data_IF_103643193039
#
_entry.id   IF_103643193039
#
_cell.length_a   1.000
_cell.length_b   1.000
_cell.length_c   1.000
_cell.angle_alpha   90.00
_cell.angle_beta   90.00
_cell.angle_gamma   90.00
#
_symmetry.space_group_name_H-M   'P 1'
#
loop_
_entity.id
_entity.type
_entity.pdbx_description
1 polymer ?
#
# COMPACT_ATOMS: atom_id res chain seq x y z
N UNK A 1 11.70 3.96 4.43
CA UNK A 1 9.88 4.22 5.02
C UNK A 1 9.71 5.71 3.90
N UNK A 2 10.43 6.67 4.68
CA UNK A 2 10.54 8.04 3.91
C UNK A 2 10.95 8.00 2.52
N UNK A 3 12.32 7.40 2.13
CA UNK A 3 12.50 7.53 0.89
C UNK A 3 11.46 7.12 -0.50
N UNK A 4 11.17 6.00 0.04
CA UNK A 4 9.97 5.09 -0.66
C UNK A 4 8.61 6.34 -1.26
N UNK A 5 8.26 6.94 -0.04
CA UNK A 5 6.96 7.73 0.01
C UNK A 5 7.43 9.17 -1.13
N UNK A 6 8.80 9.52 -1.06
CA UNK A 6 9.00 10.84 -1.33
C UNK A 6 8.69 10.30 -3.40
N UNK A 7 9.60 9.14 -3.83
CA UNK A 7 9.89 8.45 -5.07
C UNK A 7 8.35 8.78 -5.75
N UNK A 8 7.44 7.59 -4.87
CA UNK A 8 5.72 7.30 -5.38
C UNK A 8 5.50 8.42 -5.62
N UNK A 9 5.67 10.46 -4.75
CA UNK A 9 5.04 11.62 -5.30
C UNK A 9 5.64 11.92 -6.22
N UNK A 10 6.84 11.74 -6.69
CA UNK A 10 7.56 11.95 -7.54
C UNK A 10 7.26 11.91 -9.25
N UNK A 11 7.17 10.55 -9.68
CA UNK A 11 7.39 9.70 -10.51
C UNK A 11 6.21 9.73 -11.40
N UNK A 12 4.92 9.79 -10.64
CA UNK A 12 3.57 9.28 -11.60
C UNK A 12 2.42 10.01 -10.57
N UNK A 13 2.19 10.72 -9.61
CA UNK A 13 1.13 10.45 -8.85
C UNK A 13 1.20 12.06 -8.11
N UNK A 14 0.87 13.37 -9.12
CA UNK A 14 0.93 14.98 -8.85
C UNK A 14 -0.27 15.20 -7.44
N UNK A 15 -1.22 13.82 -7.49
CA UNK A 15 -2.20 13.85 -6.43
C UNK A 15 -2.21 12.77 -5.78
N UNK A 16 -1.40 12.09 -5.19
CA UNK A 16 -1.28 11.10 -4.47
C UNK A 16 -0.93 11.92 -2.92
N UNK A 17 -1.97 12.30 -1.94
CA UNK A 17 -1.42 12.49 -0.85
C UNK A 17 -0.68 11.42 0.32
N UNK A 18 0.11 11.66 0.95
CA UNK A 18 0.39 10.99 1.98
C UNK A 18 -0.30 10.96 3.43
N UNK A 19 -1.05 9.71 4.13
CA UNK A 19 -1.54 9.70 5.12
C UNK A 19 -1.23 9.03 6.42
N UNK A 20 -1.18 9.11 7.22
CA UNK A 20 -0.85 8.06 8.55
C UNK A 20 -2.34 7.22 9.06
N UNK A 21 -2.68 6.43 9.29
CA UNK A 21 -3.47 5.88 9.68
C UNK A 21 -3.19 5.16 11.42
N UNK A 22 -3.56 6.01 12.36
CA UNK A 22 -3.41 6.01 13.81
C UNK A 22 -3.69 4.95 13.96
N UNK A 23 -4.91 4.33 14.25
CA UNK A 23 -5.18 2.87 14.54
C UNK A 23 -4.65 1.61 14.43
N UNK A 24 -4.57 1.80 12.66
CA UNK A 24 -3.65 0.49 11.88
C UNK A 24 -1.92 0.69 11.92
N UNK A 25 -1.66 1.83 12.59
CA UNK A 25 -0.20 2.32 12.49
C UNK A 25 0.45 2.49 10.86
N UNK A 26 -0.05 2.48 9.97
CA UNK A 26 0.49 2.58 8.73
C UNK A 26 0.15 3.20 7.78
N UNK A 27 1.70 3.93 7.45
CA UNK A 27 1.65 4.95 6.05
C UNK A 27 0.83 4.42 5.19
N UNK A 28 0.01 5.24 4.03
CA UNK A 28 -0.25 5.11 2.90
C UNK A 28 -0.30 6.29 1.78
N UNK A 29 -0.35 5.49 0.41
CA UNK A 29 -0.68 7.09 -0.29
C UNK A 29 -1.80 7.07 -0.78
N UNK A 30 -2.91 7.86 -1.09
CA UNK A 30 -4.02 7.75 -1.66
C UNK A 30 -4.74 9.53 -2.67
N UNK A 31 -5.29 9.05 -3.41
CA UNK A 31 -6.06 10.25 -4.47
C UNK A 31 -7.36 10.62 -3.26
N UNK A 32 -7.49 12.10 -3.44
CA UNK A 32 -8.78 12.43 -3.05
C UNK A 32 -10.14 11.71 -3.73
N UNK A 33 -10.14 12.01 -5.25
CA UNK A 33 -11.29 11.57 -5.94
C UNK A 33 -11.15 9.64 -5.94
N UNK A 34 -10.51 9.22 -5.20
CA UNK A 34 -10.50 7.40 -5.33
C UNK A 34 -10.55 7.22 -4.31
N UNK A 35 -10.78 5.66 -3.67
CA UNK A 35 -11.19 4.90 -2.73
C UNK A 35 -10.02 4.03 -2.53
N UNK A 36 -9.17 4.25 -3.81
CA UNK A 36 -7.72 3.52 -3.76
C UNK A 36 -6.71 4.00 -2.72
N UNK A 37 -5.87 2.96 -2.17
CA UNK A 37 -4.99 2.91 -0.89
C UNK A 37 -3.61 2.26 -1.23
N UNK A 38 -2.71 2.96 -1.27
CA UNK A 38 -1.55 2.30 -1.82
C UNK A 38 -0.65 2.64 -0.66
N UNK A 39 -0.15 1.52 -0.31
CA UNK A 39 0.37 0.42 0.83
C UNK A 39 2.05 0.70 0.69
N UNK A 40 2.83 1.51 0.48
CA UNK A 40 4.13 1.61 0.64
C UNK A 40 5.10 0.25 0.81
N UNK A 41 5.70 -0.38 0.18
CA UNK A 41 6.44 -1.53 0.68
C UNK A 41 8.27 -1.61 0.15
N UNK A 42 8.91 -2.05 1.25
CA UNK A 42 10.50 -2.83 0.63
C UNK A 42 10.30 -3.87 0.14
N UNK A 43 10.78 -4.28 -1.11
CA UNK A 43 10.63 -5.94 -1.24
C UNK A 43 11.11 -7.28 -0.08
N UNK A 44 11.99 -6.62 0.41
CA UNK A 44 12.78 -7.25 1.68
C UNK A 44 12.17 -7.28 2.82
N UNK A 45 10.54 -6.80 3.37
CA UNK A 45 9.91 -6.74 4.20
C UNK A 45 8.79 -7.73 3.90
N UNK A 46 8.28 -8.48 4.79
CA UNK A 46 7.13 -9.52 4.60
C UNK A 46 5.53 -8.44 4.95
N UNK A 47 5.08 -9.20 4.08
CA UNK A 47 3.41 -8.52 4.29
C UNK A 47 2.74 -8.69 5.15
N UNK A 48 2.06 -8.32 5.78
CA UNK A 48 1.35 -8.31 7.27
C UNK A 48 -0.11 -8.67 6.95
N UNK A 49 -0.50 -9.72 6.46
CA UNK A 49 -1.87 -10.23 5.51
C UNK A 49 -2.73 -9.64 6.82
N UNK A 50 -2.77 -9.44 7.81
CA UNK A 50 -3.42 -8.88 9.04
C UNK A 50 -4.14 -7.18 9.00
N UNK A 51 -3.11 -7.16 8.64
CA UNK A 51 -2.93 -5.38 8.05
C UNK A 51 -3.52 -4.91 7.15
N UNK A 52 -3.39 -6.13 6.00
CA UNK A 52 -3.98 -5.42 4.77
C UNK A 52 -5.49 -5.75 4.81
N UNK A 53 -5.71 -6.85 5.17
CA UNK A 53 -7.36 -7.28 5.87
C UNK A 53 -7.80 -5.76 6.55
N UNK A 54 -7.40 -5.66 7.38
CA UNK A 54 -8.24 -4.71 8.34
C UNK A 54 -7.97 -3.15 7.33
N UNK A 55 -7.13 -2.86 6.35
CA UNK A 55 -6.99 -2.08 5.51
C UNK A 55 -8.27 -2.28 4.84
N UNK A 56 -8.62 -3.91 3.74
CA UNK A 56 -9.87 -3.95 3.08
C UNK A 56 -10.77 -3.63 3.93
N UNK A 57 -10.99 -3.85 5.33
CA UNK A 57 -12.21 -3.46 5.56
C UNK A 57 -12.62 -2.04 5.68
N UNK A 58 -11.58 -1.39 6.15
CA UNK A 58 -11.64 0.00 6.28
C UNK A 58 -12.07 1.29 4.96
N UNK A 59 -11.44 0.45 3.81
CA UNK A 59 -11.31 1.29 2.23
C UNK A 59 -11.85 0.33 0.89
N UNK A 60 -12.46 -1.12 1.96
CA UNK A 60 -12.76 -1.93 0.20
C UNK A 60 -11.94 -2.49 0.36
N UNK A 61 -12.69 -3.82 -0.46
CA UNK A 61 -11.79 -5.16 -0.65
C UNK A 61 -10.66 -4.96 -1.88
N UNK A 62 -11.43 -4.59 -2.74
CA UNK A 62 -10.42 -3.96 -4.40
C UNK A 62 -10.34 -2.88 -4.23
N UNK A 63 -9.53 -1.98 -3.21
CA UNK A 63 -9.02 -0.55 -3.39
C UNK A 63 -7.32 -0.69 -2.57
N UNK A 64 -7.31 -1.64 -2.30
CA UNK A 64 -5.88 -1.81 -0.88
C UNK A 64 -4.61 -2.30 -2.67
N UNK A 65 -3.95 -1.37 -2.64
CA UNK A 65 -2.40 -1.95 -3.88
C UNK A 65 -1.31 -1.70 -3.05
N UNK A 66 -0.94 -3.09 -2.92
CA UNK A 66 0.51 -2.34 -2.29
C UNK A 66 1.49 -2.13 -3.58
N UNK A 67 2.77 -1.04 -3.29
CA UNK A 67 3.28 -0.41 -3.71
C UNK A 67 4.94 -1.10 -3.26
N UNK A 68 5.68 -1.87 -3.98
CA UNK A 68 6.64 -2.61 -3.64
C UNK A 68 7.29 -2.22 -4.14
N UNK A 69 8.85 -1.91 -3.89
CA UNK A 69 10.10 -0.82 -4.05
C UNK A 69 10.88 -2.32 -3.96
N UNK A 70 11.60 -2.76 -5.53
CA UNK A 70 12.27 -3.13 -5.29
C UNK A 70 13.96 -2.55 -5.44
N UNK A 71 15.21 -3.42 -5.12
CA UNK A 71 16.16 -2.70 -5.05
C UNK A 71 17.00 -2.07 -6.19
N UNK A 72 16.93 -2.31 -7.48
CA UNK A 72 16.78 -1.02 -8.59
C UNK A 72 16.24 0.11 -8.48
N UNK A 73 15.19 0.62 -7.52
CA UNK A 73 14.14 1.60 -7.59
C UNK A 73 13.26 1.10 -8.15
N UNK A 74 12.71 0.30 -8.70
CA UNK A 74 11.47 -0.28 -9.78
C UNK A 74 10.37 -0.46 -8.69
N UNK A 75 9.40 0.23 -8.76
CA UNK A 75 8.01 0.19 -8.34
C UNK A 75 7.44 -0.51 -8.76
N UNK A 76 6.85 -1.76 -8.16
CA UNK A 76 5.79 -2.78 -8.40
C UNK A 76 4.55 -2.57 -8.06
N UNK A 77 3.36 -2.35 -8.33
CA UNK A 77 2.09 -2.32 -7.78
C UNK A 77 1.37 -3.83 -8.14
N UNK A 78 0.65 -4.08 -6.95
CA UNK A 78 0.10 -5.22 -6.62
C UNK A 78 -1.72 -4.79 -6.18
N UNK A 79 -2.68 -4.99 -6.93
CA UNK A 79 -4.17 -4.91 -6.49
C UNK A 79 -4.14 -6.13 -5.64
N UNK A 80 -4.77 -5.90 -4.70
CA UNK A 80 -5.02 -6.83 -3.25
C UNK A 80 -6.61 -7.09 -3.34
N UNK A 81 -6.54 -8.28 -3.65
CA UNK A 81 -8.39 -8.29 -3.89
C UNK A 81 -8.58 -9.45 -2.60
N UNK A 82 -10.42 -9.62 -2.62
CA UNK A 82 -10.62 -10.56 -1.78
C UNK A 82 -9.98 -11.90 -1.69
N UNK A 83 -9.90 -12.88 -0.15
CA UNK A 83 -9.35 -13.74 -0.25
C UNK A 83 -7.34 -14.05 -0.10
N UNK A 84 -6.54 -12.60 -0.26
CA UNK A 84 -5.42 -12.31 0.25
C UNK A 84 -5.31 -12.69 1.80
N UNK A 85 -4.94 -14.33 2.21
CA UNK A 85 -4.20 -14.66 3.12
C UNK A 85 -3.41 -15.33 3.23
N UNK A 86 -2.41 -15.65 4.37
CA UNK A 86 -1.76 -16.85 4.39
C UNK A 86 -2.63 -18.17 4.05
N UNK A 87 -1.61 -18.71 3.75
CA UNK A 87 -1.89 -20.27 3.09
C UNK A 87 -1.86 -20.60 4.50
N UNK A 88 -2.99 -21.38 5.07
CA UNK A 88 -3.74 -22.03 6.22
C UNK A 88 -3.14 -23.52 5.68
N UNK A 89 -1.85 -23.93 6.18
CA UNK A 89 -1.44 -25.65 6.64
C UNK A 89 -2.42 -26.37 7.45
#
# INVERSE_FOLDING_TARGET
>A
MFAIIIYLLDERCGHLQPHYDDDLKVFYLRKEDTQAAYIPLIHTKGIHFSLVEAMQDKFGKNNIFLAIVDNTGNILYYQVTEGFSEKKF
#
